data_IF_942675086365
#
_entry.id   IF_942675086365
#
_cell.length_a   1.000
_cell.length_b   1.000
_cell.length_c   1.000
_cell.angle_alpha   90.00
_cell.angle_beta   90.00
_cell.angle_gamma   90.00
#
_symmetry.space_group_name_H-M   'P 1'
#
loop_
_entity.id
_entity.type
_entity.pdbx_description
1 polymer ?
#
# COMPACT_ATOMS: atom_id res chain seq x y z
N UNK A 1 -0.48 9.78 30.61
CA UNK A 1 -1.60 8.60 31.07
C UNK A 1 -0.86 7.76 30.45
N UNK A 2 -0.24 6.56 31.11
CA UNK A 2 0.46 5.53 30.37
C UNK A 2 -0.89 4.57 30.49
N UNK A 3 -0.75 4.47 29.42
CA UNK A 3 -1.94 3.56 28.70
C UNK A 3 -2.06 2.09 29.48
N UNK A 4 -3.06 1.71 29.63
CA UNK A 4 -3.17 0.43 30.67
C UNK A 4 -2.77 -1.13 30.01
N UNK A 5 -2.88 -0.78 28.60
CA UNK A 5 -2.40 -1.86 27.73
C UNK A 5 -0.83 -2.16 27.45
N UNK A 6 -0.09 -1.27 28.42
CA UNK A 6 1.20 -1.62 27.96
C UNK A 6 1.77 -2.58 29.17
N UNK A 7 0.49 -3.12 30.04
CA UNK A 7 1.51 -3.58 31.30
C UNK A 7 0.43 -4.75 31.30
N UNK A 8 0.15 -5.09 30.40
CA UNK A 8 -0.51 -6.49 29.77
C UNK A 8 0.49 -7.80 28.74
N UNK A 9 0.41 -8.90 29.75
CA UNK A 9 1.03 -9.96 28.94
C UNK A 9 0.58 -10.02 27.55
N UNK A 10 1.82 -9.92 26.71
CA UNK A 10 1.26 -10.73 25.14
C UNK A 10 0.80 -11.53 24.84
N UNK A 11 -0.18 -11.76 24.08
CA UNK A 11 -1.29 -12.21 23.56
C UNK A 11 -1.54 -12.68 22.27
N UNK A 12 -0.81 -13.44 21.43
CA UNK A 12 0.06 -13.31 20.17
C UNK A 12 -1.39 -14.22 18.97
N UNK A 13 -2.12 -13.44 18.37
CA UNK A 13 -2.15 -14.57 17.24
C UNK A 13 -1.89 -14.79 16.04
N UNK A 14 -0.90 -15.91 15.12
CA UNK A 14 -0.47 -15.82 14.13
C UNK A 14 -1.26 -16.54 13.31
N UNK A 15 -1.69 -16.10 11.80
CA UNK A 15 -2.13 -16.58 11.23
C UNK A 15 -1.14 -16.94 9.81
N UNK A 16 -1.45 -18.01 9.20
CA UNK A 16 -0.37 -18.57 8.15
C UNK A 16 -1.51 -18.70 7.14
N UNK A 17 -0.90 -17.97 6.03
CA UNK A 17 -1.50 -18.19 4.63
C UNK A 17 -1.19 -19.01 3.72
N UNK A 18 -2.18 -19.98 3.48
CA UNK A 18 -1.52 -20.93 2.37
C UNK A 18 -1.30 -19.90 0.46
N UNK A 19 -1.91 -18.88 0.25
CA UNK A 19 -2.42 -18.31 -0.69
C UNK A 19 -2.38 -18.92 -2.01
N UNK A 20 -3.69 -20.05 -1.65
CA UNK A 20 -3.64 -21.08 -2.81
C UNK A 20 -1.88 -22.23 -2.46
N UNK A 21 -1.65 -22.22 -3.52
CA UNK A 21 -0.66 -22.76 -4.18
C UNK A 21 0.90 -22.16 -3.64
N UNK A 22 0.77 -20.70 -3.81
CA UNK A 22 1.93 -19.49 -3.93
C UNK A 22 2.89 -19.81 -2.85
N UNK A 23 2.34 -20.35 -1.76
CA UNK A 23 3.26 -20.72 -0.35
C UNK A 23 2.57 -21.84 0.25
N UNK A 24 1.91 -22.56 -0.23
CA UNK A 24 1.45 -24.07 0.31
C UNK A 24 2.01 -24.92 -0.73
N UNK A 25 2.70 -24.37 -1.78
CA UNK A 25 3.33 -25.52 -2.87
C UNK A 25 4.87 -25.75 -2.49
N UNK A 26 5.44 -24.99 -1.45
CA UNK A 26 6.32 -24.66 -1.36
C UNK A 26 6.91 -24.75 0.17
N UNK A 27 5.63 -24.43 1.12
CA UNK A 27 6.37 -24.31 2.41
C UNK A 27 4.96 -25.52 3.05
N UNK A 28 5.64 -26.31 4.16
CA UNK A 28 4.72 -26.86 4.90
C UNK A 28 4.04 -26.18 6.15
N UNK A 29 2.76 -25.50 5.33
CA UNK A 29 2.50 -25.10 6.62
C UNK A 29 1.68 -26.00 7.48
N UNK A 30 1.24 -27.23 7.71
CA UNK A 30 1.14 -27.75 8.81
C UNK A 30 2.27 -28.14 10.09
N UNK A 31 3.27 -27.96 9.45
CA UNK A 31 4.93 -28.23 10.32
C UNK A 31 4.44 -26.89 11.05
N UNK A 32 4.41 -25.87 9.60
CA UNK A 32 4.51 -24.25 10.16
C UNK A 32 3.83 -23.63 11.27
N UNK A 33 2.50 -24.23 11.08
CA UNK A 33 1.41 -24.04 12.30
C UNK A 33 1.97 -24.53 13.46
N UNK A 34 2.17 -26.36 13.80
CA UNK A 34 2.66 -26.91 14.79
C UNK A 34 3.99 -26.10 15.19
N UNK A 35 4.84 -25.81 14.62
CA UNK A 35 5.57 -25.19 15.57
C UNK A 35 5.42 -23.37 15.73
N UNK A 36 4.92 -22.92 15.39
CA UNK A 36 4.20 -21.43 16.10
C UNK A 36 3.73 -21.54 17.20
N UNK A 37 2.57 -22.83 17.32
CA UNK A 37 2.20 -22.96 18.77
C UNK A 37 3.01 -22.94 19.46
N UNK A 38 4.37 -23.63 19.45
CA UNK A 38 5.30 -23.55 20.20
C UNK A 38 6.11 -22.09 20.93
N UNK A 39 6.02 -20.86 20.42
CA UNK A 39 6.58 -20.32 20.37
C UNK A 39 5.64 -19.39 21.35
N UNK A 40 6.67 -18.65 22.57
CA UNK A 40 6.01 -18.06 23.69
C UNK A 40 4.96 -17.18 23.55
N UNK A 41 4.09 -16.72 24.38
CA UNK A 41 3.01 -15.33 24.19
C UNK A 41 2.12 -16.11 22.79
N UNK A 42 2.62 -16.78 22.25
CA UNK A 42 1.09 -17.57 21.01
C UNK A 42 -0.10 -17.92 21.52
N UNK A 43 -0.88 -17.07 21.78
CA UNK A 43 -2.37 -18.05 22.17
C UNK A 43 -3.26 -18.72 21.23
N UNK A 44 -2.84 -18.26 20.03
CA UNK A 44 -3.67 -19.27 18.87
C UNK A 44 -2.67 -18.90 17.47
N UNK A 45 -2.83 -20.01 17.16
CA UNK A 45 -1.75 -20.27 15.71
C UNK A 45 -2.87 -20.64 14.48
N UNK A 46 -3.22 -20.46 13.60
CA UNK A 46 -4.41 -20.48 12.67
C UNK A 46 -4.14 -20.28 11.47
N UNK A 47 -4.54 -21.74 9.98
CA UNK A 47 -3.86 -21.53 8.45
C UNK A 47 -5.37 -21.18 7.92
N UNK A 48 -5.47 -20.52 6.96
CA UNK A 48 -6.28 -20.27 5.63
C UNK A 48 -6.11 -20.35 4.42
N UNK A 49 -6.45 -20.57 3.65
CA UNK A 49 -6.08 -20.61 2.18
C UNK A 49 -6.00 -18.71 1.64
N UNK A 50 -6.61 -18.11 2.36
CA UNK A 50 -6.70 -16.37 1.75
C UNK A 50 -7.04 -16.08 2.60
N UNK A 51 -5.95 -15.75 3.89
CA UNK A 51 -6.02 -14.49 4.94
C UNK A 51 -6.63 -13.12 4.94
N UNK A 52 -6.51 -12.71 3.53
CA UNK A 52 -6.75 -11.52 3.14
C UNK A 52 -8.36 -11.08 2.28
N UNK A 53 -8.85 -12.95 1.94
CA UNK A 53 -10.44 -12.27 1.86
C UNK A 53 -11.08 -12.22 2.70
N UNK A 54 -12.27 -11.74 2.19
CA UNK A 54 -13.31 -11.44 3.15
C UNK A 54 -13.47 -12.59 4.86
N UNK A 55 -13.32 -13.87 4.59
CA UNK A 55 -13.54 -15.31 5.69
C UNK A 55 -12.48 -15.00 6.12
N UNK A 56 -11.26 -14.65 5.60
CA UNK A 56 -9.82 -14.82 6.44
C UNK A 56 -9.85 -13.54 7.46
N UNK A 57 -10.61 -12.23 6.89
CA UNK A 57 -10.46 -10.84 7.93
C UNK A 57 -11.09 -10.80 8.97
N UNK A 58 -12.54 -11.77 8.44
CA UNK A 58 -13.71 -12.30 9.51
C UNK A 58 -12.63 -13.19 11.04
N UNK A 59 -12.27 -13.94 10.46
CA UNK A 59 -11.29 -15.33 11.29
C UNK A 59 -10.51 -14.29 12.10
N UNK A 60 -9.70 -13.00 11.74
CA UNK A 60 -8.87 -12.29 12.49
C UNK A 60 -9.42 -11.60 13.52
N UNK A 61 -10.71 -11.16 12.84
CA UNK A 61 -11.38 -10.35 13.88
C UNK A 61 -12.41 -10.92 15.39
N UNK A 62 -12.98 -11.74 14.74
CA UNK A 62 -13.26 -13.23 15.64
C UNK A 62 -12.07 -13.19 16.74
N UNK A 63 -11.36 -13.58 16.49
CA UNK A 63 -10.34 -14.33 16.96
C UNK A 63 -9.56 -13.15 18.30
N UNK A 64 -8.85 -12.05 17.71
CA UNK A 64 -9.10 -10.63 18.49
C UNK A 64 -9.79 -10.32 19.42
N UNK A 65 -10.87 -10.48 19.21
CA UNK A 65 -12.28 -10.70 20.47
C UNK A 65 -12.36 -11.83 21.42
N UNK A 66 -12.20 -13.10 20.61
CA UNK A 66 -12.76 -14.54 21.33
C UNK A 66 -10.91 -14.44 22.65
N UNK A 67 -9.52 -14.50 21.89
CA UNK A 67 -8.97 -14.87 22.75
C UNK A 67 -8.30 -13.86 23.17
N UNK A 68 -8.54 -12.49 23.02
CA UNK A 68 -8.10 -11.24 23.61
C UNK A 68 -6.80 -10.88 23.20
N UNK A 69 -6.81 -10.86 21.89
CA UNK A 69 -5.24 -11.09 21.49
C UNK A 69 -4.84 -9.45 21.83
N UNK A 70 -3.46 -9.21 21.59
CA UNK A 70 -2.85 -8.09 22.20
C UNK A 70 -1.76 -7.63 20.96
N UNK A 71 -1.71 -8.67 19.88
CA UNK A 71 -1.12 -8.02 19.17
C UNK A 71 -1.40 -9.69 18.05
N UNK A 72 -1.45 -9.39 16.86
CA UNK A 72 -1.41 -9.91 15.86
C UNK A 72 -0.25 -10.03 14.80
N UNK A 73 -0.24 -11.53 14.18
CA UNK A 73 1.11 -11.57 12.88
C UNK A 73 0.25 -12.40 12.04
N UNK A 74 0.68 -11.96 10.85
CA UNK A 74 -0.05 -12.81 9.38
C UNK A 74 1.60 -12.98 8.95
N UNK A 75 1.72 -14.32 8.76
CA UNK A 75 2.55 -14.91 7.73
C UNK A 75 1.81 -15.28 6.26
N UNK A 76 2.19 -14.28 6.00
CA UNK A 76 2.01 -14.53 4.26
C UNK A 76 3.08 -13.52 3.07
N UNK A 77 1.99 -12.63 2.30
CA UNK A 77 3.29 -12.05 1.48
C UNK A 77 3.52 -10.58 1.92
N UNK A 78 3.85 -9.57 1.24
CA UNK A 78 4.93 -8.77 1.39
C UNK A 78 3.65 -7.80 2.00
N UNK A 79 4.38 -7.03 3.44
CA UNK A 79 3.95 -6.05 4.02
C UNK A 79 2.84 -4.66 3.24
N UNK A 80 4.29 -4.21 1.36
CA UNK A 80 3.53 -3.52 1.07
C UNK A 80 2.74 -3.75 -0.10
N UNK A 81 1.73 -4.70 0.09
CA UNK A 81 0.76 -5.55 -0.52
C UNK A 81 -0.38 -5.01 0.53
N UNK A 82 -0.23 -5.94 1.64
CA UNK A 82 -1.63 -5.72 2.00
C UNK A 82 -1.43 -5.57 4.11
N UNK A 83 -0.11 -4.94 4.21
CA UNK A 83 -0.29 -3.95 5.85
C UNK A 83 -1.49 -3.47 6.03
N UNK A 84 -2.01 -2.43 4.76
CA UNK A 84 -2.66 -2.05 5.15
C UNK A 84 -4.61 -2.34 5.30
N UNK A 85 -4.45 -3.62 4.74
CA UNK A 85 -5.60 -4.58 4.44
C UNK A 85 -5.39 -5.17 6.13
N UNK A 86 -4.66 -5.68 6.73
CA UNK A 86 -4.74 -6.47 8.02
C UNK A 86 -4.57 -5.63 9.56
N UNK A 87 -3.90 -4.41 8.98
CA UNK A 87 -4.62 -3.11 10.01
C UNK A 87 -5.81 -2.54 10.18
N UNK A 88 -6.66 -2.35 9.08
CA UNK A 88 -8.03 -2.17 8.69
C UNK A 88 -8.61 -3.34 9.29
N UNK A 89 -8.00 -4.70 9.14
CA UNK A 89 -9.08 -6.18 10.15
C UNK A 89 -8.84 -6.20 11.67
N UNK A 90 -7.30 -5.52 11.80
CA UNK A 90 -7.19 -5.71 13.10
C UNK A 90 -8.00 -4.30 14.24
N UNK A 91 -8.05 -3.35 13.19
CA UNK A 91 -8.74 -2.29 13.77
C UNK A 91 -10.36 -2.61 14.23
N UNK A 92 -10.62 -3.24 12.60
CA UNK A 92 -12.31 -3.49 12.84
C UNK A 92 -12.27 -4.57 14.11
N UNK A 93 -11.49 -5.82 14.03
CA UNK A 93 -11.38 -6.90 15.58
C UNK A 93 -11.33 -6.05 16.85
N UNK A 94 -11.32 -4.48 16.91
CA UNK A 94 -11.26 -3.99 18.29
C UNK A 94 -9.54 -3.44 18.56
N UNK A 95 -8.60 -3.58 18.13
CA UNK A 95 -7.11 -4.41 18.44
C UNK A 95 -6.55 -2.71 17.62
N UNK A 96 -5.53 -1.84 18.23
CA UNK A 96 -5.00 -1.21 17.64
C UNK A 96 -4.19 -1.63 16.84
N UNK A 97 -4.16 -0.68 15.06
CA UNK A 97 -3.82 -1.11 13.93
C UNK A 97 -2.32 -1.52 13.73
N UNK A 98 -1.65 -0.78 14.94
CA UNK A 98 -0.47 -0.65 15.26
C UNK A 98 0.50 -1.83 16.02
N UNK A 99 -0.46 -2.78 16.60
CA UNK A 99 -0.12 -3.48 17.00
C UNK A 99 -0.37 -5.45 16.58
N UNK A 100 0.05 -5.08 14.71
CA UNK A 100 0.17 -5.97 13.71
C UNK A 100 1.49 -5.87 13.34
N UNK A 101 1.94 -6.82 13.09
CA UNK A 101 3.18 -7.33 11.87
C UNK A 101 3.27 -8.42 11.04
N UNK A 102 3.70 -7.89 10.03
CA UNK A 102 4.20 -9.04 8.81
C UNK A 102 5.01 -10.15 8.54
N UNK A 103 4.79 -11.39 9.02
CA UNK A 103 5.92 -12.32 8.24
C UNK A 103 5.89 -12.78 6.81
N UNK A 104 6.85 -11.77 5.98
CA UNK A 104 6.93 -12.32 4.22
C UNK A 104 7.20 -13.89 4.07
N UNK A 105 6.61 -14.61 3.94
CA UNK A 105 7.13 -16.11 3.68
C UNK A 105 6.89 -16.27 2.39
N UNK A 106 6.06 -15.18 1.50
CA UNK A 106 5.80 -15.82 -0.07
C UNK A 106 7.16 -15.16 -0.95
N UNK A 107 6.97 -13.60 -1.01
CA UNK A 107 8.77 -13.08 -2.00
C UNK A 107 9.55 -13.21 -1.40
N UNK A 108 10.06 -13.41 -0.14
CA UNK A 108 10.72 -13.68 0.68
C UNK A 108 11.04 -15.15 1.29
N UNK A 109 10.50 -16.41 0.32
CA UNK A 109 10.80 -17.29 0.97
C UNK A 109 9.86 -18.34 0.19
N UNK A 110 8.99 -18.56 -0.23
CA UNK A 110 8.20 -19.63 -0.94
C UNK A 110 8.36 -19.74 -2.19
N UNK A 111 8.24 -18.34 -2.55
CA UNK A 111 8.39 -18.19 -4.53
C UNK A 111 9.64 -18.21 -5.11
N UNK A 112 11.02 -17.92 -3.83
CA UNK A 112 12.52 -17.99 -3.93
C UNK A 112 13.16 -18.74 -3.59
N UNK A 113 12.18 -20.13 -3.38
CA UNK A 113 13.00 -21.31 -2.48
C UNK A 113 12.04 -22.55 -2.80
N UNK A 114 11.76 -23.07 -4.18
CA UNK A 114 11.05 -23.60 -4.58
C UNK A 114 10.87 -24.80 -5.10
N UNK A 115 12.15 -25.09 -4.99
CA UNK A 115 12.53 -26.25 -5.02
C UNK A 115 13.60 -26.46 -3.42
N UNK A 116 13.52 -25.80 -2.79
CA UNK A 116 13.84 -26.27 -1.34
C UNK A 116 12.96 -26.02 -0.01
N UNK A 117 12.01 -27.31 0.30
CA UNK A 117 10.79 -27.50 0.76
C UNK A 117 11.11 -27.31 1.90
N UNK A 118 12.06 -28.11 2.32
CA UNK A 118 12.75 -28.06 4.29
C UNK A 118 13.24 -27.22 4.34
N UNK A 119 14.09 -26.53 3.69
CA UNK A 119 15.07 -25.09 4.25
C UNK A 119 13.86 -24.20 4.18
N UNK A 120 13.03 -24.11 2.71
CA UNK A 120 12.10 -22.86 2.53
C UNK A 120 11.12 -22.86 4.33
N UNK A 121 10.41 -24.39 4.72
CA UNK A 121 9.90 -23.93 6.15
C UNK A 121 10.83 -24.06 6.99
N UNK A 122 12.27 -24.48 7.11
CA UNK A 122 13.22 -23.69 8.41
C UNK A 122 12.97 -22.21 8.44
N UNK A 123 12.98 -21.69 7.45
CA UNK A 123 13.23 -20.35 7.04
C UNK A 123 11.71 -19.26 7.13
N UNK A 124 10.85 -20.24 6.93
CA UNK A 124 9.41 -19.85 8.01
C UNK A 124 9.09 -19.60 8.93
N UNK A 125 9.71 -21.04 10.15
CA UNK A 125 9.81 -21.08 11.06
C UNK A 125 10.46 -19.71 11.64
N UNK A 126 11.34 -19.56 11.33
CA UNK A 126 12.54 -18.14 11.39
C UNK A 126 11.71 -16.72 11.04
N UNK A 127 11.25 -16.47 10.25
CA UNK A 127 10.30 -15.41 9.63
C UNK A 127 9.13 -15.46 10.63
N UNK A 128 8.46 -16.28 11.45
CA UNK A 128 7.36 -16.03 12.02
C UNK A 128 7.91 -15.78 13.47
N UNK A 129 8.95 -16.46 14.04
CA UNK A 129 9.95 -16.36 15.30
C UNK A 129 10.11 -14.88 15.13
N UNK A 130 10.58 -13.86 14.06
CA UNK A 130 11.25 -12.60 14.38
C UNK A 130 10.05 -12.04 13.89
N UNK A 131 9.20 -12.35 13.35
CA UNK A 131 7.46 -11.45 14.03
C UNK A 131 7.17 -11.60 15.22
N UNK A 132 6.83 -12.54 15.77
CA UNK A 132 6.38 -12.44 17.51
C UNK A 132 7.18 -12.29 17.99
N UNK A 133 8.67 -11.90 17.99
CA UNK A 133 9.40 -11.39 18.64
C UNK A 133 9.33 -10.07 18.70
N UNK A 134 9.12 -9.33 17.28
CA UNK A 134 8.89 -7.80 17.19
C UNK A 134 7.33 -7.56 18.11
N UNK A 135 6.41 -8.77 17.54
CA UNK A 135 5.05 -7.76 18.51
C UNK A 135 5.01 -7.85 19.78
N UNK A 136 5.70 -8.34 20.56
CA UNK A 136 5.57 -8.12 21.47
C UNK A 136 5.95 -6.89 22.40
N UNK A 137 6.67 -6.68 21.22
CA UNK A 137 6.92 -5.25 21.74
C UNK A 137 6.46 -3.99 21.09
N UNK A 138 5.73 -4.36 20.18
CA UNK A 138 4.78 -3.35 19.43
C UNK A 138 3.66 -2.55 20.36
N UNK A 139 3.83 -1.08 20.01
CA UNK A 139 2.63 -0.41 21.07
C UNK A 139 1.87 0.49 20.42
N UNK A 140 0.95 0.53 21.07
CA UNK A 140 -0.34 1.43 20.95
C UNK A 140 -0.08 2.62 19.92
N UNK A 141 -0.05 2.90 18.52
CA UNK A 141 0.47 3.77 18.26
C UNK A 141 -0.83 4.97 17.18
N UNK A 142 -1.04 5.92 17.12
CA UNK A 142 -2.50 6.53 16.27
C UNK A 142 -1.81 7.42 15.33
N UNK A 143 -3.00 7.12 14.14
CA UNK A 143 -2.36 8.18 12.93
C UNK A 143 -2.46 9.54 13.55
N UNK A 144 -1.25 10.26 12.74
CA UNK A 144 -1.26 11.98 12.68
C UNK A 144 -2.37 12.31 11.76
N UNK A 145 -3.23 13.41 12.14
CA UNK A 145 -3.97 14.15 10.76
C UNK A 145 -2.99 15.19 10.27
N UNK A 146 -2.54 15.31 9.41
CA UNK A 146 -1.95 16.87 9.06
C UNK A 146 -3.01 17.39 7.51
N UNK A 147 -3.27 18.53 7.55
CA UNK A 147 -3.83 19.68 6.31
C UNK A 147 -3.73 19.32 5.40
N UNK A 148 -4.06 19.16 4.70
CA UNK A 148 -4.09 18.93 3.16
C UNK A 148 -4.25 20.01 2.25
N UNK A 149 -2.89 21.17 1.39
CA UNK A 149 -3.29 21.53 0.68
C UNK A 149 -4.16 21.37 -0.14
N UNK A 150 -5.36 22.40 -0.62
CA UNK A 150 -6.48 22.23 -1.88
C UNK A 150 -6.10 22.62 -3.07
N UNK A 151 -4.67 22.13 -3.87
CA UNK A 151 -3.73 22.20 -4.94
C UNK A 151 -3.50 20.94 -5.25
N UNK A 152 -3.19 20.65 -6.29
CA UNK A 152 -2.52 19.26 -7.08
C UNK A 152 -1.68 20.36 -7.97
N UNK A 153 -0.09 19.56 -8.53
CA UNK A 153 0.95 19.81 -9.46
C UNK A 153 0.94 18.47 -10.28
N UNK A 154 0.70 19.15 -11.55
CA UNK A 154 0.76 18.02 -12.91
C UNK A 154 1.88 18.20 -13.50
N UNK A 155 3.18 17.40 -13.26
CA UNK A 155 4.16 17.52 -13.94
C UNK A 155 4.41 16.71 -15.51
N UNK A 156 4.76 17.59 -16.39
CA UNK A 156 4.36 16.94 -17.86
C UNK A 156 3.35 17.33 -18.14
N UNK A 157 2.99 18.29 -19.51
CA UNK A 157 1.86 18.64 -20.25
C UNK A 157 1.76 18.03 -21.64
N UNK A 158 1.97 16.52 -21.41
CA UNK A 158 1.25 15.70 -22.47
C UNK A 158 -0.20 15.61 -22.19
N UNK A 159 -0.50 14.35 -23.17
CA UNK A 159 -2.36 14.45 -23.43
C UNK A 159 -2.74 13.83 -21.81
N UNK A 160 -1.76 12.96 -20.95
CA UNK A 160 -2.17 12.63 -19.80
C UNK A 160 -2.43 13.69 -18.78
N UNK A 161 -1.29 14.57 -18.39
CA UNK A 161 -0.98 15.78 -17.32
C UNK A 161 -2.42 16.87 -18.20
N UNK A 162 -2.27 16.91 -19.91
CA UNK A 162 -3.55 17.84 -19.79
C UNK A 162 -4.36 17.36 -19.44
N UNK A 163 -4.99 15.90 -19.42
CA UNK A 163 -6.36 15.47 -19.22
C UNK A 163 -6.62 15.45 -17.73
N UNK A 164 -5.52 14.88 -16.79
CA UNK A 164 -5.44 14.98 -15.33
C UNK A 164 -5.65 16.40 -14.67
N UNK A 165 -5.15 17.63 -15.29
CA UNK A 165 -5.14 18.98 -15.15
C UNK A 165 -6.36 19.21 -15.22
N UNK A 166 -7.39 19.00 -16.74
CA UNK A 166 -8.41 19.54 -16.37
C UNK A 166 -9.83 18.83 -15.50
N UNK A 167 -9.48 17.67 -15.15
CA UNK A 167 -10.13 17.01 -14.35
C UNK A 167 -10.22 16.96 -12.95
N UNK A 168 -8.93 17.61 -12.54
CA UNK A 168 -8.69 18.04 -11.04
C UNK A 168 -9.45 19.77 -10.89
N UNK A 169 -9.06 20.29 -11.77
CA UNK A 169 -9.49 21.79 -12.06
C UNK A 169 -11.03 22.03 -12.31
N UNK A 170 -11.66 21.23 -12.96
CA UNK A 170 -12.99 21.03 -13.75
C UNK A 170 -13.91 20.65 -12.21
N UNK A 171 -12.85 20.18 -10.89
CA UNK A 171 -13.29 19.30 -9.86
C UNK A 171 -13.59 20.31 -8.51
N UNK A 172 -12.54 21.61 -8.98
CA UNK A 172 -12.58 22.83 -8.14
C UNK A 172 -11.31 22.96 -7.54
N UNK A 173 -10.56 22.08 -7.51
CA UNK A 173 -8.78 22.20 -7.36
C UNK A 173 -8.10 22.99 -8.54
N UNK A 174 -7.60 23.92 -7.19
CA UNK A 174 -6.27 24.63 -8.09
C UNK A 174 -5.24 23.68 -8.64
N UNK A 175 -4.78 24.00 -9.66
CA UNK A 175 -3.81 23.14 -10.66
C UNK A 175 -2.78 23.61 -11.45
N UNK A 176 -1.57 23.09 -10.78
CA UNK A 176 -0.43 23.67 -11.30
C UNK A 176 0.07 22.63 -12.82
N UNK A 177 0.28 22.92 -13.51
CA UNK A 177 0.60 22.28 -14.66
C UNK A 177 2.00 22.73 -15.26
N UNK A 178 2.87 22.19 -15.11
CA UNK A 178 4.25 22.12 -15.39
C UNK A 178 4.56 21.16 -16.52
N UNK A 179 4.92 22.54 -17.35
CA UNK A 179 5.87 21.59 -18.82
C UNK A 179 7.42 22.32 -19.26
N UNK A 180 8.30 21.56 -19.29
CA UNK A 180 9.33 21.27 -19.68
C UNK A 180 9.87 22.15 -21.11
N UNK A 181 9.11 21.49 -22.43
CA UNK A 181 9.24 22.13 -23.56
C UNK A 181 8.52 23.49 -23.53
N UNK A 182 8.44 24.46 -24.19
CA UNK A 182 7.96 26.03 -24.74
C UNK A 182 6.55 25.26 -25.09
N UNK A 183 6.33 24.44 -25.24
CA UNK A 183 4.39 24.12 -25.84
C UNK A 183 4.28 22.68 -25.14
N UNK A 184 2.77 23.08 -24.57
CA UNK A 184 2.09 21.53 -24.25
C UNK A 184 1.68 20.85 -25.71
N UNK A 185 1.11 19.22 -25.31
CA UNK A 185 0.92 18.48 -26.41
C UNK A 185 1.71 16.98 -25.65
N UNK A 186 2.85 17.43 -25.52
CA UNK A 186 3.99 16.16 -25.52
C UNK A 186 3.87 15.03 -26.86
N UNK A 187 4.01 14.22 -26.84
CA UNK A 187 4.17 13.37 -27.82
C UNK A 187 3.13 13.10 -28.92
N UNK A 188 1.67 13.09 -28.38
CA UNK A 188 1.01 13.58 -28.95
C UNK A 188 0.58 14.41 -30.23
N UNK A 189 0.66 15.53 -29.85
CA UNK A 189 1.32 16.56 -30.68
C UNK A 189 2.29 16.21 -32.10
N UNK A 190 3.00 15.44 -32.09
CA UNK A 190 3.65 14.61 -33.20
C UNK A 190 3.27 13.61 -33.98
N UNK A 191 2.23 13.39 -33.42
CA UNK A 191 1.90 12.52 -34.64
C UNK A 191 0.57 12.69 -36.00
N UNK A 192 0.33 12.10 -36.86
CA UNK A 192 -0.59 12.67 -38.25
C UNK A 192 -1.62 12.33 -37.26
N UNK A 193 -1.87 10.84 -36.79
CA UNK A 193 -2.96 9.78 -36.71
C UNK A 193 -3.20 9.28 -35.49
N UNK A 194 -4.21 8.96 -35.01
CA UNK A 194 -4.19 8.08 -33.41
C UNK A 194 -4.96 6.55 -34.08
N UNK A 195 -4.48 5.55 -33.91
CA UNK A 195 -5.56 4.71 -33.81
C UNK A 195 -6.06 4.18 -32.39
N UNK A 196 -7.29 3.43 -32.44
CA UNK A 196 -7.75 2.77 -33.66
C UNK A 196 -8.28 3.24 -34.81
N UNK A 197 -9.37 4.84 -34.19
CA UNK A 197 -10.09 5.31 -35.14
C UNK A 197 -9.41 5.78 -36.37
N UNK A 198 -8.08 6.64 -36.84
CA UNK A 198 -7.58 6.99 -37.00
C UNK A 198 -7.83 8.67 -37.78
N UNK A 199 -7.87 8.87 -36.50
CA UNK A 199 -8.39 10.80 -36.06
C UNK A 199 -7.12 11.23 -36.20
N UNK A 200 -7.35 12.26 -36.88
CA UNK A 200 -6.07 13.54 -36.60
C UNK A 200 -6.12 13.59 -35.54
N UNK A 201 -4.20 13.49 -35.49
CA UNK A 201 -4.33 13.46 -33.46
C UNK A 201 -4.40 15.08 -32.93
N UNK A 202 -4.22 15.87 -33.83
CA UNK A 202 -4.49 17.75 -33.47
C UNK A 202 -6.08 17.54 -33.10
N UNK A 203 -6.79 17.08 -34.06
CA UNK A 203 -8.44 16.76 -33.86
C UNK A 203 -9.02 16.77 -32.51
N UNK A 204 -7.91 15.88 -31.78
CA UNK A 204 -8.33 15.45 -30.45
C UNK A 204 -7.65 15.77 -29.29
N UNK A 205 -6.39 16.60 -29.45
CA UNK A 205 -5.39 17.49 -28.75
C UNK A 205 -5.33 18.77 -28.28
N UNK A 206 -5.98 19.38 -29.90
CA UNK A 206 -5.60 20.98 -29.82
C UNK A 206 -6.86 21.54 -28.93
N UNK A 207 -8.43 20.75 -29.25
CA UNK A 207 -9.13 21.84 -28.10
C UNK A 207 -8.91 21.67 -26.86
N UNK A 208 -8.34 20.30 -26.21
CA UNK A 208 -7.77 19.85 -24.50
C UNK A 208 -6.53 21.02 -24.32
N UNK A 209 -5.66 21.14 -25.30
CA UNK A 209 -4.61 22.42 -25.02
C UNK A 209 -5.50 23.93 -24.83
N UNK A 210 -5.89 24.18 -25.92
CA UNK A 210 -6.74 25.42 -24.87
C UNK A 210 -7.84 25.36 -24.31
N UNK A 211 -8.52 24.46 -23.77
CA UNK A 211 -9.31 24.05 -22.52
C UNK A 211 -8.18 24.52 -21.67
N UNK A 212 -6.90 23.42 -21.48
CA UNK A 212 -6.61 23.88 -20.67
C UNK A 212 -5.58 25.26 -20.12
N UNK A 213 -5.19 26.36 -20.98
CA UNK A 213 -5.03 27.67 -21.52
C UNK A 213 -6.19 28.49 -20.64
N UNK A 214 -7.16 28.01 -20.94
CA UNK A 214 -8.66 29.45 -20.65
C UNK A 214 -8.77 29.29 -19.51
N UNK A 215 -8.63 27.46 -18.34
CA UNK A 215 -9.61 26.95 -17.54
C UNK A 215 -8.86 27.90 -16.37
N UNK A 216 -9.67 28.56 -15.52
CA UNK A 216 -9.38 29.74 -14.26
C UNK A 216 -8.45 28.70 -13.54
N UNK A 217 -9.37 27.89 -12.68
CA UNK A 217 -8.38 26.75 -12.01
C UNK A 217 -7.35 25.98 -12.11
N UNK A 218 -6.38 26.31 -13.51
CA UNK A 218 -5.13 25.61 -14.04
C UNK A 218 -4.06 27.01 -14.26
N UNK A 219 -3.03 26.73 -13.46
CA UNK A 219 -1.75 27.85 -13.61
C UNK A 219 -0.68 26.40 -14.85
N UNK A 220 -0.75 27.19 -15.71
CA UNK A 220 -0.12 26.57 -16.66
C UNK A 220 1.23 27.20 -17.09
N UNK A 221 2.43 26.56 -16.55
CA UNK A 221 3.94 26.84 -16.62
C UNK A 221 4.64 26.44 -18.04
N UNK A 222 4.62 26.51 -18.72
CA UNK A 222 5.64 25.87 -20.19
C UNK A 222 6.85 26.17 -19.56
N UNK A 223 7.86 25.99 -20.31
CA UNK A 223 9.63 26.28 -20.58
C UNK A 223 10.25 26.10 -18.96
N UNK A 224 9.26 25.44 -17.99
CA UNK A 224 9.40 25.35 -16.63
C UNK A 224 9.66 23.91 -16.39
N UNK A 225 10.69 23.65 -15.46
CA UNK A 225 10.97 22.34 -14.90
C UNK A 225 11.28 22.42 -13.44
N UNK A 226 10.68 21.00 -12.50
CA UNK A 226 10.55 20.86 -11.74
C UNK A 226 12.17 20.70 -10.93
N UNK A 227 12.49 21.52 -10.37
CA UNK A 227 13.97 21.45 -9.32
C UNK A 227 14.25 20.62 -8.60
N UNK A 228 13.01 21.00 -7.40
CA UNK A 228 13.02 20.18 -6.10
C UNK A 228 11.88 19.92 -5.52
N UNK A 229 11.82 18.80 -5.02
CA UNK A 229 10.39 18.60 -3.83
C UNK A 229 10.52 18.44 -2.66
N UNK A 230 9.92 18.97 -1.66
CA UNK A 230 10.81 18.77 -0.02
C UNK A 230 9.00 18.43 0.71
N UNK A 231 8.82 17.70 1.71
CA UNK A 231 7.92 17.76 2.38
C UNK A 231 7.56 16.27 2.09
N UNK A 232 5.68 16.21 2.52
CA UNK A 232 4.71 14.84 2.40
C UNK A 232 3.73 15.31 1.59
N UNK A 233 2.90 14.05 1.59
CA UNK A 233 1.88 13.89 1.38
C UNK A 233 0.80 15.07 1.94
N UNK A 234 0.28 15.91 1.23
CA UNK A 234 -0.52 17.11 1.84
C UNK A 234 0.12 19.03 2.03
N UNK A 235 1.28 18.49 1.90
CA UNK A 235 2.12 19.77 2.58
C UNK A 235 3.90 19.70 1.56
N UNK A 236 3.34 19.76 0.64
CA UNK A 236 5.09 20.14 -0.36
C UNK A 236 5.32 21.65 -1.15
N UNK A 237 7.04 21.06 -0.91
CA UNK A 237 7.20 22.43 -0.78
C UNK A 237 8.22 22.32 -2.94
N UNK A 238 7.64 22.90 -3.05
CA UNK A 238 8.44 22.31 -4.81
C UNK A 238 9.15 24.34 -5.57
N UNK A 239 10.38 23.66 -5.76
CA UNK A 239 11.07 24.68 -6.32
C UNK A 239 11.15 24.37 -8.26
N UNK A 240 10.54 25.55 -8.91
CA UNK A 240 10.60 25.41 -10.25
C UNK A 240 11.90 26.23 -10.60
N UNK A 241 12.30 25.72 -11.82
CA UNK A 241 13.36 26.47 -12.46
C UNK A 241 12.90 26.78 -14.26
#
# INVERSE_FOLDING_TARGET
MVDETQSQKPRIGVYICHCGTNIAGSIDIKELQEYTLTIPDVVVADEYQYVCSTPGQNMIEEAIKEHNLTALVVAACSPRLHEPTFRRASKEGGMNQFRFEMANIREQNSWVHMHDSEGATEKAKDAVRMAVAKARLLEDLHPKSVPVEHAAMVVGAGIAGIQAALDLASSGIKTYLIEKSPTIGGRMSQLDKTFPTLDCSQCILTPKMVDVDRHENIELMTYTEVESVEGYIGNFDVTLR
#
